data_IF_395762388210
#
_entry.id   IF_395762388210
#
_cell.length_a   1.000
_cell.length_b   1.000
_cell.length_c   1.000
_cell.angle_alpha   90.00
_cell.angle_beta   90.00
_cell.angle_gamma   90.00
#
_symmetry.space_group_name_H-M   'P 1'
#
loop_
_entity.id
_entity.type
_entity.pdbx_description
1 polymer ?
#
# COMPACT_ATOMS: atom_id res chain seq x y z
N UNK A 1 -5.71 -50.45 6.70
CA UNK A 1 -4.10 -50.13 6.28
C UNK A 1 -3.11 -50.29 7.31
N UNK A 2 -2.75 -50.99 7.86
CA UNK A 2 -2.02 -51.44 8.90
C UNK A 2 -0.29 -51.03 8.63
N UNK A 3 0.05 -50.23 9.88
CA UNK A 3 0.97 -49.46 9.81
C UNK A 3 2.12 -50.44 10.94
N UNK A 4 3.72 -50.44 10.22
CA UNK A 4 4.49 -51.13 11.38
C UNK A 4 5.73 -50.45 11.62
N UNK A 5 6.37 -50.35 12.68
CA UNK A 5 7.39 -49.65 13.31
C UNK A 5 8.28 -50.51 13.33
N UNK A 6 9.29 -49.78 12.77
CA UNK A 6 10.95 -50.77 12.71
C UNK A 6 11.48 -49.88 13.82
N UNK A 7 11.95 -50.79 14.47
CA UNK A 7 13.26 -50.54 15.99
C UNK A 7 14.69 -50.79 15.29
N UNK A 8 15.18 -49.64 15.49
CA UNK A 8 16.61 -49.56 15.20
C UNK A 8 17.50 -49.29 16.35
N UNK A 9 18.43 -50.15 16.41
CA UNK A 9 19.67 -49.67 17.70
C UNK A 9 20.45 -48.60 16.64
N UNK A 10 20.82 -47.35 17.63
CA UNK A 10 22.55 -46.36 17.51
C UNK A 10 23.28 -46.99 17.92
N UNK A 11 23.99 -47.58 16.83
CA UNK A 11 25.47 -48.22 17.46
C UNK A 11 25.91 -47.14 18.07
N UNK A 12 26.15 -47.70 19.73
CA UNK A 12 27.02 -46.71 20.06
C UNK A 12 28.82 -46.76 19.78
N UNK A 13 29.44 -45.68 19.55
CA UNK A 13 30.66 -45.66 18.63
C UNK A 13 30.59 -45.44 17.30
N UNK A 14 29.22 -44.41 17.08
CA UNK A 14 29.49 -43.08 15.76
C UNK A 14 30.69 -42.40 15.27
N UNK A 15 31.60 -42.68 14.83
CA UNK A 15 33.19 -41.74 14.27
C UNK A 15 32.32 -40.33 14.63
N UNK A 16 32.84 -39.57 15.41
CA UNK A 16 32.60 -38.31 15.18
C UNK A 16 32.91 -37.56 13.63
N UNK A 17 33.77 -38.15 13.11
CA UNK A 17 33.82 -38.13 11.46
C UNK A 17 32.48 -38.46 10.35
N UNK A 18 31.80 -39.08 10.92
CA UNK A 18 30.33 -39.07 10.23
C UNK A 18 29.64 -37.93 10.07
N UNK A 19 29.80 -37.39 11.34
CA UNK A 19 29.15 -35.99 11.19
C UNK A 19 30.06 -34.69 10.93
N UNK A 20 31.40 -35.12 10.25
CA UNK A 20 31.59 -33.90 9.60
C UNK A 20 31.01 -33.81 7.96
N UNK A 21 30.82 -31.93 7.78
CA UNK A 21 30.36 -31.44 6.58
C UNK A 21 31.30 -30.55 6.23
N UNK A 22 32.76 -31.14 5.40
CA UNK A 22 33.48 -30.16 4.45
C UNK A 22 33.31 -29.55 3.42
N UNK A 23 31.73 -29.55 3.18
CA UNK A 23 30.96 -28.75 2.34
C UNK A 23 31.41 -27.28 2.54
N UNK A 24 31.37 -25.94 1.73
CA UNK A 24 31.22 -24.58 1.87
C UNK A 24 30.05 -24.51 2.65
N UNK A 25 30.38 -23.69 4.20
CA UNK A 25 28.99 -23.57 5.05
C UNK A 25 28.92 -22.29 4.27
N UNK A 26 27.57 -22.29 3.67
CA UNK A 26 26.78 -20.88 3.26
C UNK A 26 25.79 -20.71 4.76
N UNK A 27 26.14 -18.93 4.95
CA UNK A 27 25.47 -18.20 6.02
C UNK A 27 23.72 -18.29 5.55
N UNK A 28 22.77 -18.62 6.21
CA UNK A 28 21.36 -18.77 5.91
C UNK A 28 21.46 -17.15 5.33
N UNK A 29 22.18 -16.01 5.78
CA UNK A 29 21.81 -14.57 5.15
C UNK A 29 22.12 -14.35 3.75
N UNK A 30 23.55 -15.10 3.40
CA UNK A 30 24.39 -15.22 2.41
C UNK A 30 23.03 -15.82 1.31
N UNK A 31 22.39 -17.17 1.21
CA UNK A 31 21.65 -17.85 1.02
C UNK A 31 19.90 -16.84 0.83
N UNK A 32 19.57 -16.28 1.54
CA UNK A 32 18.70 -15.38 1.66
C UNK A 32 19.16 -14.07 0.32
N UNK A 33 20.82 -13.64 0.46
CA UNK A 33 20.83 -12.38 -0.39
C UNK A 33 20.76 -12.80 -1.51
N UNK A 34 21.63 -13.85 -1.61
CA UNK A 34 21.26 -14.40 -3.44
C UNK A 34 20.05 -14.99 -3.78
N UNK A 35 19.04 -15.19 -3.05
CA UNK A 35 17.85 -15.79 -3.56
C UNK A 35 17.33 -14.22 -3.89
N UNK A 36 16.86 -13.07 -3.04
CA UNK A 36 16.90 -12.16 -3.49
C UNK A 36 17.26 -11.42 -4.53
N UNK A 37 18.63 -11.86 -4.76
CA UNK A 37 19.09 -10.94 -5.93
C UNK A 37 18.76 -11.67 -7.37
N UNK A 38 18.52 -13.08 -7.02
CA UNK A 38 18.23 -14.00 -8.47
C UNK A 38 16.95 -13.68 -8.47
N UNK A 39 15.84 -13.53 -7.77
CA UNK A 39 14.25 -13.27 -7.25
C UNK A 39 14.56 -11.96 -8.05
N UNK A 40 14.87 -10.75 -8.24
CA UNK A 40 14.87 -9.50 -8.39
C UNK A 40 15.73 -9.23 -9.90
N UNK A 41 16.61 -10.11 -10.26
CA UNK A 41 16.80 -10.49 -11.08
C UNK A 41 16.31 -10.72 -12.61
N UNK A 42 15.30 -12.09 -12.11
CA UNK A 42 14.19 -12.69 -13.04
C UNK A 42 13.13 -12.48 -13.25
N UNK A 43 12.80 -11.23 -11.77
CA UNK A 43 11.86 -9.62 -12.17
C UNK A 43 12.05 -8.88 -13.48
N UNK A 44 13.26 -8.07 -13.10
CA UNK A 44 13.96 -7.27 -14.00
C UNK A 44 13.77 -7.73 -15.39
N UNK A 45 14.32 -8.77 -15.99
CA UNK A 45 14.48 -10.22 -17.03
C UNK A 45 12.67 -9.64 -17.71
N UNK A 46 11.83 -10.26 -17.19
CA UNK A 46 10.14 -10.70 -17.64
C UNK A 46 10.00 -9.28 -17.40
N UNK A 47 10.02 -8.38 -16.90
CA UNK A 47 9.56 -6.41 -17.16
C UNK A 47 10.31 -5.86 -18.50
N UNK A 48 12.01 -6.39 -18.63
CA UNK A 48 12.23 -6.16 -19.86
C UNK A 48 11.94 -6.63 -21.20
N UNK A 49 11.74 -7.70 -20.68
CA UNK A 49 10.78 -8.67 -21.85
C UNK A 49 9.42 -8.39 -22.37
N UNK A 50 8.48 -7.97 -21.06
CA UNK A 50 7.28 -6.94 -21.39
C UNK A 50 7.27 -5.91 -22.28
N UNK A 51 8.76 -4.89 -22.15
CA UNK A 51 8.42 -3.84 -22.37
C UNK A 51 9.01 -4.06 -24.23
N UNK A 52 10.24 -4.73 -23.86
CA UNK A 52 10.48 -4.99 -25.48
C UNK A 52 9.12 -5.75 -26.57
N UNK A 53 8.28 -6.37 -25.99
CA UNK A 53 7.59 -7.30 -26.71
C UNK A 53 6.23 -6.93 -27.02
N UNK A 54 5.57 -6.27 -25.62
CA UNK A 54 4.10 -5.35 -25.85
C UNK A 54 4.18 -3.95 -26.15
N UNK A 55 5.45 -3.47 -25.77
CA UNK A 55 5.50 -1.87 -25.96
C UNK A 55 4.79 -0.69 -24.92
N UNK A 56 4.20 -1.32 -24.60
CA UNK A 56 3.70 -0.67 -23.18
C UNK A 56 4.98 -0.66 -22.04
N UNK A 57 5.52 1.16 -21.84
CA UNK A 57 6.60 1.37 -20.53
C UNK A 57 5.51 1.28 -19.15
N UNK A 58 4.21 1.76 -19.52
CA UNK A 58 3.37 1.93 -18.40
C UNK A 58 2.11 1.67 -18.55
N UNK A 59 0.66 1.09 -18.04
CA UNK A 59 -0.25 0.92 -18.43
C UNK A 59 -1.10 1.57 -17.08
N UNK A 60 -1.48 2.65 -17.75
CA UNK A 60 -3.15 3.66 -16.73
C UNK A 60 -4.40 3.02 -16.81
N UNK A 61 -5.10 2.81 -15.93
CA UNK A 61 -6.34 2.11 -16.44
C UNK A 61 -6.99 3.28 -14.77
N UNK A 62 -7.94 3.82 -15.52
CA UNK A 62 -8.75 4.32 -14.63
C UNK A 62 -9.66 4.07 -14.04
N UNK A 63 -9.59 4.23 -12.71
CA UNK A 63 -10.86 3.04 -11.90
C UNK A 63 -11.43 3.82 -10.86
N UNK A 64 -12.99 3.43 -10.73
CA UNK A 64 -13.73 4.37 -9.80
C UNK A 64 -13.93 3.02 -8.35
N UNK A 65 -13.53 3.96 -7.30
CA UNK A 65 -13.98 3.29 -5.95
C UNK A 65 -14.69 4.55 -4.92
N UNK A 66 -15.33 2.98 -4.08
CA UNK A 66 -16.36 3.74 -3.44
C UNK A 66 -15.31 3.97 -2.03
N UNK A 67 -15.07 5.13 -1.93
CA UNK A 67 -15.03 5.66 -0.69
C UNK A 67 -16.07 5.70 0.22
N UNK A 68 -15.75 5.51 1.81
CA UNK A 68 -16.62 5.64 3.02
C UNK A 68 -16.23 6.15 3.51
N UNK A 69 -16.49 6.38 4.54
CA UNK A 69 -16.20 7.28 6.13
C UNK A 69 -15.85 6.25 7.01
N UNK A 70 -14.51 5.82 7.20
CA UNK A 70 -13.86 5.41 8.04
C UNK A 70 -14.04 5.91 9.43
N UNK A 71 -13.13 7.37 9.65
CA UNK A 71 -12.98 7.76 10.98
C UNK A 71 -13.20 9.23 10.74
N UNK A 72 -13.18 10.28 12.04
CA UNK A 72 -13.24 11.32 12.05
C UNK A 72 -12.42 11.48 13.26
N UNK A 73 -11.31 12.48 12.77
CA UNK A 73 -10.08 12.51 14.03
C UNK A 73 -10.42 13.66 14.65
N UNK A 74 -10.81 14.62 13.93
CA UNK A 74 -11.36 16.32 14.64
C UNK A 74 -12.11 16.77 14.05
N UNK A 75 -13.49 17.06 14.85
CA UNK A 75 -14.42 17.74 14.64
C UNK A 75 -14.41 19.48 15.41
N UNK A 76 -14.82 20.53 14.95
CA UNK A 76 -14.60 21.56 15.04
C UNK A 76 -16.35 22.34 15.52
N UNK A 77 -16.60 22.89 16.23
CA UNK A 77 -17.98 23.63 16.38
C UNK A 77 -18.42 23.75 14.93
N UNK A 78 -17.43 24.95 14.21
CA UNK A 78 -17.27 25.61 13.11
C UNK A 78 -17.83 25.54 12.08
N UNK A 79 -17.96 23.69 11.93
CA UNK A 79 -18.38 23.00 11.19
C UNK A 79 -16.85 22.15 10.45
N UNK A 80 -15.74 22.85 11.00
CA UNK A 80 -14.34 22.13 10.34
C UNK A 80 -13.87 20.61 11.44
N UNK A 81 -13.53 20.22 10.04
CA UNK A 81 -13.23 18.45 10.52
C UNK A 81 -11.88 18.27 9.63
N UNK A 82 -11.28 17.01 10.27
CA UNK A 82 -10.18 15.80 9.68
C UNK A 82 -10.69 14.37 9.95
N UNK A 83 -11.13 13.89 8.46
CA UNK A 83 -11.54 12.78 8.52
C UNK A 83 -10.59 11.82 7.62
N UNK A 84 -10.78 10.24 8.10
CA UNK A 84 -10.06 9.52 7.03
C UNK A 84 -11.47 8.66 6.24
N UNK A 85 -11.12 8.36 5.19
CA UNK A 85 -11.84 7.69 4.04
C UNK A 85 -11.57 6.44 3.70
N UNK A 86 -11.92 5.44 4.31
CA UNK A 86 -11.65 3.85 3.74
C UNK A 86 -11.97 3.51 2.08
N UNK A 87 -10.62 3.36 1.10
CA UNK A 87 -10.96 3.09 0.11
C UNK A 87 -10.84 1.23 -0.51
N UNK A 88 -11.69 0.30 -1.51
CA UNK A 88 -10.54 -0.73 -1.32
C UNK A 88 -9.14 -1.43 -1.35
N UNK A 89 -9.52 -2.10 -1.08
CA UNK A 89 -8.20 -3.44 -0.66
C UNK A 89 -7.28 -2.33 0.27
N UNK A 90 -7.62 -2.40 1.82
CA UNK A 90 -6.78 -1.57 2.65
C UNK A 90 -6.41 -0.37 2.44
N UNK A 91 -6.86 0.43 1.28
CA UNK A 91 -6.42 2.07 1.22
C UNK A 91 -7.38 2.64 2.31
N UNK A 92 -6.57 3.93 2.28
CA UNK A 92 -7.30 5.00 2.75
C UNK A 92 -6.66 6.74 1.92
N UNK A 93 -7.91 7.12 2.25
CA UNK A 93 -7.76 8.95 1.99
C UNK A 93 -8.25 9.59 3.05
N UNK A 94 -7.75 10.98 3.77
CA UNK A 94 -7.85 12.19 4.23
C UNK A 94 -8.74 12.88 3.27
N UNK A 95 -9.59 13.55 3.93
CA UNK A 95 -10.50 14.40 3.36
C UNK A 95 -10.85 15.60 5.11
N UNK A 96 -10.34 16.13 4.81
CA UNK A 96 -10.39 17.73 5.94
C UNK A 96 -11.28 18.69 5.32
N UNK A 97 -12.04 19.53 6.09
CA UNK A 97 -12.57 21.03 5.90
C UNK A 97 -12.42 21.88 7.52
N UNK A 98 -12.02 23.07 6.55
CA UNK A 98 -12.31 24.22 7.88
C UNK A 98 -13.23 24.97 7.08
N UNK A 99 -13.48 26.06 7.79
CA UNK A 99 -14.45 27.42 7.03
C UNK A 99 -13.28 27.94 6.65
N UNK A 100 -13.91 28.59 5.32
CA UNK A 100 -13.08 29.62 4.66
C UNK A 100 -12.21 30.93 5.29
N UNK A 101 -10.91 30.64 5.43
CA UNK A 101 -9.61 31.51 5.72
C UNK A 101 -8.53 32.22 4.47
N UNK A 102 -7.89 33.28 4.74
CA UNK A 102 -6.65 32.96 4.10
C UNK A 102 -5.91 32.84 5.25
N UNK A 103 -5.82 32.45 6.04
CA UNK A 103 -5.05 31.84 6.99
C UNK A 103 -4.44 30.94 6.78
N UNK A 104 -2.92 30.34 6.48
CA UNK A 104 -2.33 29.18 6.12
C UNK A 104 -2.89 28.14 6.27
N UNK A 105 -3.25 26.77 5.71
CA UNK A 105 -3.70 25.73 6.28
C UNK A 105 -2.40 24.76 6.48
N UNK A 106 -1.87 24.56 7.32
CA UNK A 106 -0.93 23.25 7.44
C UNK A 106 -1.14 22.02 8.01
N UNK A 107 -1.58 21.01 6.85
CA UNK A 107 -1.88 19.82 7.55
C UNK A 107 -0.81 18.88 7.30
N UNK A 108 -0.33 17.73 7.89
CA UNK A 108 0.50 17.02 8.26
C UNK A 108 0.37 16.08 7.89
N UNK A 109 0.29 16.11 6.15
CA UNK A 109 -0.13 14.74 5.38
C UNK A 109 0.98 14.37 4.38
N UNK A 110 1.31 13.37 3.89
CA UNK A 110 2.00 13.12 3.35
C UNK A 110 1.96 12.91 1.75
N UNK A 111 2.39 13.30 1.00
CA UNK A 111 1.86 13.36 -0.65
C UNK A 111 1.13 14.34 -1.05
N UNK A 112 0.73 13.85 -2.90
CA UNK A 112 -0.01 15.22 -3.17
C UNK A 112 -1.43 15.63 -2.42
N UNK A 113 -1.58 16.96 -2.24
CA UNK A 113 -2.61 17.23 -1.56
C UNK A 113 -3.44 18.14 -2.35
N UNK A 114 -4.62 17.68 -2.73
CA UNK A 114 -5.55 18.31 -3.71
C UNK A 114 -6.40 19.64 -2.59
N UNK A 115 -6.58 20.68 -2.46
CA UNK A 115 -6.81 21.68 -2.37
C UNK A 115 -8.25 22.65 -3.20
N UNK A 116 -9.44 22.77 -2.73
CA UNK A 116 -10.09 23.78 -3.12
C UNK A 116 -10.88 24.89 -2.09
N UNK A 117 -11.63 25.84 -2.08
CA UNK A 117 -12.62 26.29 -1.47
C UNK A 117 -13.96 26.47 -2.25
N UNK A 118 -15.02 26.72 -1.44
CA UNK A 118 -16.23 27.12 -1.69
C UNK A 118 -16.90 28.21 -1.06
N UNK A 119 -17.95 28.90 -1.16
CA UNK A 119 -18.34 30.40 -0.25
C UNK A 119 -18.04 30.37 0.98
N UNK A 120 -18.13 28.92 2.02
CA UNK A 120 -18.21 28.99 3.13
C UNK A 120 -16.96 28.17 3.82
N UNK A 121 -16.11 27.41 2.92
CA UNK A 121 -15.14 26.05 3.49
C UNK A 121 -14.00 26.19 2.45
N UNK A 122 -12.91 25.55 2.99
CA UNK A 122 -11.52 25.31 2.10
C UNK A 122 -12.05 23.79 2.45
N UNK A 123 -11.40 23.17 1.59
CA UNK A 123 -11.18 21.32 1.81
C UNK A 123 -9.98 21.32 1.16
N UNK A 124 -9.43 20.03 1.86
CA UNK A 124 -8.64 19.34 1.40
C UNK A 124 -8.42 17.97 1.06
N UNK A 125 -8.15 17.31 0.37
CA UNK A 125 -7.78 15.75 -0.08
C UNK A 125 -6.76 15.24 -0.27
N UNK A 126 -6.55 13.89 0.60
CA UNK A 126 -4.90 13.59 -0.07
C UNK A 126 -5.29 11.62 -0.45
N UNK A 127 -4.66 10.74 -1.37
CA UNK A 127 -5.05 9.56 -1.44
C UNK A 127 -3.38 8.89 -1.16
N UNK A 128 -3.58 8.34 -0.02
CA UNK A 128 -1.85 7.92 0.29
C UNK A 128 -1.41 7.31 -0.47
N UNK A 129 -1.93 6.48 -1.91
CA UNK A 129 -0.80 5.40 -2.60
C UNK A 129 -1.79 5.46 -4.08
N UNK A 130 -2.65 6.71 -4.66
CA UNK A 130 -3.22 6.61 -5.74
C UNK A 130 -3.02 7.88 -6.57
N UNK A 131 -3.20 8.00 -7.51
CA UNK A 131 -3.25 9.95 -7.92
C UNK A 131 -4.34 9.90 -8.04
N UNK A 132 -5.14 11.46 -7.29
CA UNK A 132 -6.53 12.14 -8.08
C UNK A 132 -6.14 12.78 -9.05
N UNK A 133 -6.64 12.40 -10.04
CA UNK A 133 -6.62 13.42 -11.23
C UNK A 133 -7.76 14.33 -11.37
N UNK A 134 -7.84 15.40 -11.91
CA UNK A 134 -8.60 16.35 -11.79
C UNK A 134 -10.20 15.97 -12.05
N UNK A 135 -10.43 15.23 -13.15
CA UNK A 135 -12.06 14.12 -13.32
C UNK A 135 -12.61 13.48 -12.18
N UNK A 136 -11.37 13.02 -11.11
CA UNK A 136 -12.00 12.14 -10.30
C UNK A 136 -12.08 13.64 -8.92
N UNK A 137 -11.18 14.38 -8.91
CA UNK A 137 -11.69 15.62 -8.29
C UNK A 137 -12.53 16.68 -8.51
N UNK A 138 -13.29 16.44 -9.47
CA UNK A 138 -14.25 17.55 -9.58
C UNK A 138 -15.67 16.84 -9.47
N UNK A 139 -15.52 15.51 -9.31
CA UNK A 139 -16.94 14.47 -9.50
C UNK A 139 -16.86 14.44 -7.87
N UNK A 140 -15.64 14.06 -7.07
CA UNK A 140 -15.34 14.63 -5.62
C UNK A 140 -16.04 15.82 -5.10
N UNK A 141 -15.55 17.21 -5.70
CA UNK A 141 -16.19 18.32 -5.17
C UNK A 141 -17.92 18.41 -5.73
N UNK A 142 -18.09 17.79 -6.55
CA UNK A 142 -20.03 17.85 -6.81
C UNK A 142 -20.56 16.64 -5.44
N UNK A 143 -19.96 15.88 -5.58
CA UNK A 143 -20.93 14.98 -4.19
C UNK A 143 -20.59 16.04 -2.81
N UNK A 144 -19.45 16.42 -2.57
CA UNK A 144 -19.88 16.80 -1.69
C UNK A 144 -20.38 18.59 -1.42
N UNK A 145 -20.40 19.23 -2.16
CA UNK A 145 -21.01 20.57 -2.59
C UNK A 145 -22.81 20.29 -2.33
N UNK A 146 -23.43 19.03 -2.94
CA UNK A 146 -24.68 18.60 -2.60
C UNK A 146 -25.12 18.97 -1.00
N UNK A 147 -26.31 19.40 -0.81
CA UNK A 147 -27.01 19.16 0.81
C UNK A 147 -27.45 18.07 0.87
N UNK A 148 -27.10 17.13 2.44
CA UNK A 148 -27.90 15.99 2.39
C UNK A 148 -29.13 15.36 1.79
N UNK A 149 -29.64 14.85 1.48
CA UNK A 149 -30.78 14.38 0.37
C UNK A 149 -31.28 13.89 1.69
N UNK A 150 -32.52 14.44 2.07
CA UNK A 150 -33.13 14.90 3.32
C UNK A 150 -34.36 13.08 3.68
#
# INVERSE_FOLDING_TARGET
>A
MSSSFVEFEVLDGVDAAFFSYDGPVVEDADLRQAQRQAADAEREEQCAWFRENVGATEVSIPVTLDARLDHVHRRDADGGFEATLRLPGHRHASLARRPRSDEPWELRWSGEVSRWSTAEFDWAVTLHDLPLDDAALASLQEQLQAPPAG
#
